data_IF_975981381664
#
_entry.id   IF_975981381664
#
_cell.length_a   1.000
_cell.length_b   1.000
_cell.length_c   1.000
_cell.angle_alpha   90.00
_cell.angle_beta   90.00
_cell.angle_gamma   90.00
#
_symmetry.space_group_name_H-M   'P 1'
#
loop_
_entity.id
_entity.type
_entity.pdbx_description
1 polymer ?
#
# COMPACT_ATOMS: atom_id res chain seq x y z
N UNK A 1 7.96 1.52 -15.19
CA UNK A 1 7.77 1.88 -13.91
C UNK A 1 6.54 1.02 -13.63
N UNK A 2 6.76 0.77 -11.90
CA UNK A 2 5.21 -0.20 -11.75
C UNK A 2 4.42 0.61 -10.46
N UNK A 3 3.38 0.03 -10.85
CA UNK A 3 2.56 0.33 -9.87
C UNK A 3 1.94 -0.63 -8.36
N UNK A 4 2.95 -0.38 -7.14
CA UNK A 4 2.58 -1.52 -5.99
C UNK A 4 1.23 -1.28 -5.74
N UNK A 5 0.49 -2.16 -5.26
CA UNK A 5 -0.81 -1.98 -5.14
C UNK A 5 -1.29 -3.06 -3.80
N UNK A 6 -0.87 -2.63 -2.80
CA UNK A 6 -1.09 -3.47 -1.56
C UNK A 6 -2.68 -3.67 -0.35
N UNK A 7 -3.22 -4.33 -0.03
CA UNK A 7 -4.24 -4.61 0.78
C UNK A 7 -3.77 -5.46 1.79
N UNK A 8 -3.72 -4.99 2.94
CA UNK A 8 -3.03 -5.29 3.83
C UNK A 8 -4.45 -5.27 5.02
N UNK A 9 -4.32 -5.53 6.42
CA UNK A 9 -4.36 -5.24 7.27
C UNK A 9 -4.43 -3.80 8.30
N UNK A 10 -5.21 -2.93 8.63
CA UNK A 10 -5.10 -1.79 9.10
C UNK A 10 -4.20 -1.50 9.87
N UNK A 11 -4.07 -2.16 11.03
CA UNK A 11 -3.11 -2.68 11.58
C UNK A 11 -1.36 -2.15 11.77
N UNK A 12 -1.19 -2.67 10.21
CA UNK A 12 0.27 -2.76 9.48
C UNK A 12 0.67 -1.44 8.68
N UNK A 13 -0.08 -0.26 8.69
CA UNK A 13 0.12 0.74 7.79
C UNK A 13 1.33 1.48 7.96
N UNK A 14 1.23 1.83 9.47
CA UNK A 14 2.49 2.92 9.94
C UNK A 14 4.04 1.97 9.56
N UNK A 15 3.68 0.69 10.05
CA UNK A 15 4.99 -0.21 9.71
C UNK A 15 5.21 -0.28 8.18
N UNK A 16 4.02 -0.33 7.59
CA UNK A 16 4.89 -0.39 5.99
C UNK A 16 5.11 0.98 5.13
N UNK A 17 4.38 1.78 5.65
CA UNK A 17 4.77 3.31 5.55
C UNK A 17 6.26 3.23 5.69
N UNK A 18 6.63 3.17 7.06
CA UNK A 18 8.05 4.14 7.80
C UNK A 18 8.87 2.94 6.88
N UNK A 19 8.81 1.59 6.62
CA UNK A 19 9.54 0.32 5.80
C UNK A 19 9.89 1.04 4.09
N UNK A 20 8.56 1.61 3.81
CA UNK A 20 8.95 1.73 2.15
C UNK A 20 9.93 3.47 2.29
N UNK A 21 9.19 4.16 2.89
CA UNK A 21 9.80 5.67 3.42
C UNK A 21 11.69 5.09 3.62
N UNK A 22 11.91 4.43 4.43
CA UNK A 22 12.74 4.24 4.79
C UNK A 22 14.23 3.49 3.52
N UNK A 23 13.58 2.83 2.52
CA UNK A 23 14.62 2.43 1.57
C UNK A 23 14.17 3.57 0.34
N UNK A 24 13.47 4.85 0.59
CA UNK A 24 13.23 6.11 -0.14
C UNK A 24 11.68 6.35 -1.37
N UNK A 25 11.01 4.85 -0.65
CA UNK A 25 9.96 5.14 -1.33
C UNK A 25 8.70 6.04 -0.40
N UNK A 26 8.59 7.55 -0.70
CA UNK A 26 7.87 8.52 0.05
C UNK A 26 6.62 8.90 -0.48
N UNK A 27 6.55 8.50 -2.00
CA UNK A 27 5.07 8.86 -2.30
C UNK A 27 4.05 7.58 -2.33
N UNK A 28 3.19 7.87 -1.59
CA UNK A 28 1.90 6.95 -1.77
C UNK A 28 0.53 7.47 -1.14
N UNK A 29 -0.27 6.86 -1.97
CA UNK A 29 -1.75 6.94 -2.04
C UNK A 29 -2.62 5.73 -1.04
N UNK A 30 -2.97 6.52 0.62
CA UNK A 30 -3.60 5.25 1.46
C UNK A 30 -4.86 5.20 0.98
N UNK A 31 -6.12 3.96 0.86
CA UNK A 31 -7.64 4.00 0.35
C UNK A 31 -8.25 3.53 1.40
N UNK A 32 -9.16 3.57 2.28
CA UNK A 32 -9.79 2.95 2.95
C UNK A 32 -10.50 1.80 2.10
N UNK A 33 -10.54 0.04 2.10
CA UNK A 33 -10.89 -0.77 1.27
C UNK A 33 -11.67 -1.72 2.04
N UNK A 34 -13.11 -2.56 1.29
CA UNK A 34 -13.81 -3.54 2.30
C UNK A 34 -13.78 -4.88 1.14
N UNK A 35 -12.77 -5.90 2.20
CA UNK A 35 -12.26 -7.08 1.47
C UNK A 35 -13.68 -8.05 1.63
N UNK A 36 -13.62 -8.65 0.36
CA UNK A 36 -14.88 -10.39 1.06
C UNK A 36 -13.99 -11.40 1.23
N UNK A 37 -14.40 -12.23 1.83
CA UNK A 37 -14.22 -13.48 2.18
C UNK A 37 -14.79 -14.17 2.66
N UNK A 38 -15.53 -15.08 2.21
CA UNK A 38 -15.98 -16.39 2.75
C UNK A 38 -15.54 -17.13 3.75
N UNK A 39 -15.96 -16.44 4.49
CA UNK A 39 -15.88 -16.77 6.41
C UNK A 39 -16.56 -18.10 6.54
N UNK A 40 -16.55 -19.21 7.07
CA UNK A 40 -17.74 -20.35 7.76
C UNK A 40 -17.51 -19.95 8.91
N UNK A 41 -19.10 -18.84 9.08
CA UNK A 41 -19.39 -18.72 10.65
C UNK A 41 -19.10 -17.78 11.35
N UNK A 42 -19.08 -16.77 11.49
CA UNK A 42 -19.83 -15.55 12.31
C UNK A 42 -21.17 -14.75 11.87
N UNK A 43 -22.19 -15.88 11.96
CA UNK A 43 -23.49 -15.13 12.16
C UNK A 43 -23.14 -13.27 13.27
N UNK A 44 -23.37 -12.54 12.37
CA UNK A 44 -23.64 -11.22 13.89
C UNK A 44 -24.97 -10.81 13.57
N UNK A 45 -25.46 -11.41 14.49
CA UNK A 45 -26.93 -10.71 15.30
C UNK A 45 -27.21 -9.60 15.07
N UNK A 46 -27.62 -8.48 14.41
CA UNK A 46 -28.37 -6.89 14.25
C UNK A 46 -29.62 -6.80 14.05
N UNK A 47 -29.91 -6.04 15.34
CA UNK A 47 -31.75 -5.92 15.33
C UNK A 47 -32.98 -7.34 15.29
N UNK A 48 -32.19 -8.17 15.61
CA UNK A 48 -32.70 -9.52 14.99
C UNK A 48 -32.89 -10.10 13.70
N UNK A 49 -31.90 -9.62 12.86
CA UNK A 49 -31.03 -10.63 11.68
C UNK A 49 -30.32 -10.68 11.47
N UNK A 50 -29.92 -12.18 11.39
CA UNK A 50 -28.18 -12.40 11.10
C UNK A 50 -27.94 -11.97 9.34
N UNK A 51 -26.49 -11.03 9.53
CA UNK A 51 -26.11 -10.48 9.05
C UNK A 51 -24.86 -11.56 8.80
N UNK A 52 -24.78 -12.18 8.33
CA UNK A 52 -23.08 -12.90 7.64
C UNK A 52 -22.47 -11.35 6.79
N UNK A 53 -21.58 -10.93 7.85
CA UNK A 53 -20.78 -9.87 7.23
C UNK A 53 -19.60 -10.66 6.43
N UNK A 54 -20.20 -10.82 5.26
CA UNK A 54 -18.30 -11.06 4.56
C UNK A 54 -17.29 -10.15 4.05
N UNK A 55 -17.65 -9.06 4.92
CA UNK A 55 -16.78 -8.05 4.24
C UNK A 55 -16.24 -7.59 5.65
N UNK A 56 -14.65 -7.11 5.63
CA UNK A 56 -13.34 -7.38 6.43
C UNK A 56 -12.78 -6.48 6.12
N UNK A 57 -12.88 -4.80 6.85
CA UNK A 57 -11.70 -3.57 6.83
C UNK A 57 -11.00 -3.79 6.31
N UNK A 58 -10.06 -3.29 5.47
CA UNK A 58 -8.69 -3.33 4.58
C UNK A 58 -8.19 -2.26 4.44
N UNK A 59 -6.44 -2.21 4.45
CA UNK A 59 -6.53 -0.63 3.52
C UNK A 59 -5.54 -1.23 2.40
N UNK A 60 -5.69 -0.28 1.60
CA UNK A 60 -5.03 -0.41 0.18
C UNK A 60 -4.53 0.54 0.02
N UNK A 61 -2.72 0.42 0.03
CA UNK A 61 -1.33 1.32 -0.21
C UNK A 61 -1.11 1.05 -1.57
N UNK A 62 -1.30 2.21 -2.50
CA UNK A 62 -0.61 2.44 -3.88
C UNK A 62 0.61 3.44 -4.11
N UNK A 63 1.84 2.64 -4.36
CA UNK A 63 2.53 3.63 -5.02
C UNK A 63 3.48 3.10 -6.53
N UNK A 64 3.49 4.48 -7.55
CA UNK A 64 4.38 3.75 -8.47
C UNK A 64 5.74 4.25 -8.05
N UNK A 65 6.41 3.47 -8.91
CA UNK A 65 8.12 2.77 -8.23
C UNK A 65 8.74 2.74 -9.57
N UNK A 66 10.38 2.91 -9.64
CA UNK A 66 10.82 2.85 -10.94
C UNK A 66 10.99 1.05 -10.19
N UNK A 67 11.26 0.44 -12.02
CA UNK A 67 11.83 -1.20 -12.33
C UNK A 67 12.41 -1.46 -10.76
N UNK A 68 13.70 -1.03 -11.07
CA UNK A 68 15.05 -1.02 -10.25
C UNK A 68 14.58 -1.40 -8.65
N UNK A 69 13.31 -0.59 -7.85
CA UNK A 69 12.98 -0.65 -6.59
C UNK A 69 11.94 -1.35 -6.29
N UNK A 70 11.79 -2.21 -7.50
CA UNK A 70 10.51 -2.96 -7.35
C UNK A 70 10.19 -4.34 -6.07
N UNK A 71 11.73 -4.48 -6.12
CA UNK A 71 11.64 -5.98 -5.38
C UNK A 71 12.28 -5.95 -4.08
N UNK A 72 12.64 -4.49 -4.13
CA UNK A 72 13.10 -4.22 -2.74
C UNK A 72 11.68 -3.46 -2.08
N UNK A 73 10.95 -3.03 -2.31
CA UNK A 73 9.37 -2.57 -2.22
C UNK A 73 8.97 -3.37 -1.66
N UNK A 74 8.68 -4.77 -2.59
CA UNK A 74 7.92 -6.03 -2.22
C UNK A 74 8.23 -6.25 -1.17
N UNK A 75 9.72 -6.74 -0.73
CA UNK A 75 9.84 -7.52 0.45
C UNK A 75 9.95 -6.28 1.86
N UNK A 76 9.58 -5.24 1.99
CA UNK A 76 9.42 -4.17 2.71
C UNK A 76 8.47 -4.39 3.23
N UNK A 77 7.03 -4.78 2.08
CA UNK A 77 5.64 -4.37 2.09
C UNK A 77 5.62 -6.07 3.00
N UNK A 78 5.78 -7.27 2.04
CA UNK A 78 6.00 -8.59 2.57
C UNK A 78 6.48 -8.79 4.21
N UNK A 79 7.56 -8.04 4.62
CA UNK A 79 8.63 -8.35 5.67
C UNK A 79 7.47 -8.09 6.58
N UNK A 80 6.96 -6.54 6.22
CA UNK A 80 6.19 -5.84 7.81
C UNK A 80 4.97 -6.55 7.74
N UNK A 81 3.76 -6.61 6.37
CA UNK A 81 2.71 -6.98 6.56
C UNK A 81 2.46 -8.50 7.40
N UNK A 82 3.21 -9.19 6.98
CA UNK A 82 3.07 -10.74 7.03
C UNK A 82 3.27 -11.42 8.87
N UNK A 83 1.79 -11.39 9.11
CA UNK A 83 1.47 -12.27 10.88
C UNK A 83 1.46 -13.62 10.75
N UNK A 84 1.77 -14.00 9.54
CA UNK A 84 1.87 -15.51 9.17
C UNK A 84 -0.18 -16.48 9.63
N UNK A 85 -1.44 -15.57 9.69
CA UNK A 85 -2.72 -15.75 9.60
C UNK A 85 -3.20 -15.17 8.65
N UNK A 86 -4.62 -16.01 8.00
CA UNK A 86 -5.22 -15.89 7.46
C UNK A 86 -5.74 -14.20 7.10
N UNK A 87 -5.56 -13.64 5.85
CA UNK A 87 -6.33 -12.20 5.70
C UNK A 87 -5.13 -11.13 6.18
N UNK A 88 -3.52 -11.38 6.11
CA UNK A 88 -2.74 -10.41 5.84
C UNK A 88 -2.44 -9.71 4.52
N UNK A 89 -3.30 -10.30 3.97
CA UNK A 89 -3.11 -9.35 2.45
C UNK A 89 -2.66 -10.23 0.87
N UNK A 90 -2.81 -8.94 0.35
CA UNK A 90 -1.91 -9.72 -1.29
C UNK A 90 -1.51 -7.87 -1.77
N UNK A 91 -0.12 -8.32 -2.74
CA UNK A 91 0.47 -7.22 -3.57
C UNK A 91 0.14 -7.40 -5.43
N UNK A 92 -0.51 -6.57 -5.82
CA UNK A 92 -0.34 -6.55 -7.07
C UNK A 92 0.93 -5.84 -7.84
N UNK A 93 1.04 -6.16 -8.80
CA UNK A 93 2.10 -5.19 -9.46
C UNK A 93 1.43 -4.80 -10.71
N UNK A 94 1.23 -3.63 -11.53
CA UNK A 94 0.77 -3.30 -12.65
C UNK A 94 1.70 -2.68 -13.27
N UNK A 95 2.08 -2.46 -14.74
CA UNK A 95 2.97 -1.80 -15.53
C UNK A 95 2.08 -0.55 -15.34
N UNK A 96 3.26 0.53 -14.95
CA UNK A 96 3.26 1.83 -15.58
C UNK A 96 3.91 2.46 -16.66
N UNK A 97 3.19 2.68 -17.82
CA UNK A 97 3.73 3.44 -18.92
C UNK A 97 4.40 4.93 -19.19
N UNK A 98 4.00 5.52 -17.80
CA UNK A 98 4.52 7.13 -18.15
C UNK A 98 3.71 7.58 -16.55
N UNK A 99 4.71 8.33 -16.33
CA UNK A 99 4.23 9.36 -14.37
C UNK A 99 4.74 10.43 -14.71
N UNK A 100 4.26 11.09 -13.88
CA UNK A 100 3.99 12.77 -14.15
C UNK A 100 4.14 13.65 -12.96
N UNK A 101 5.18 14.43 -12.73
CA UNK A 101 5.26 15.40 -11.55
C UNK A 101 4.43 16.41 -12.13
N UNK A 102 3.27 16.85 -11.90
CA UNK A 102 2.51 17.97 -11.96
C UNK A 102 2.95 19.38 -11.26
N UNK A 103 3.98 19.22 -10.43
CA UNK A 103 4.39 20.65 -10.10
C UNK A 103 5.71 20.86 -11.07
N UNK A 104 6.58 20.05 -11.30
CA UNK A 104 7.55 20.02 -12.13
C UNK A 104 7.64 20.04 -13.50
N UNK A 105 6.96 19.22 -13.92
CA UNK A 105 6.91 18.40 -15.11
C UNK A 105 7.32 16.89 -15.32
N UNK A 106 8.46 16.88 -14.59
CA UNK A 106 9.24 15.85 -14.34
C UNK A 106 8.18 14.28 -14.76
N UNK A 107 8.80 13.42 -15.81
CA UNK A 107 8.36 12.38 -16.50
C UNK A 107 9.09 11.49 -15.93
N UNK A 108 8.37 10.07 -16.51
CA UNK A 108 9.46 8.80 -15.88
C UNK A 108 9.70 8.24 -14.67
N UNK A 109 10.79 8.17 -14.37
CA UNK A 109 10.87 7.43 -13.11
C UNK A 109 11.57 8.80 -12.20
N UNK A 110 11.85 9.69 -13.17
CA UNK A 110 12.02 11.32 -12.01
C UNK A 110 11.01 11.89 -11.57
N UNK A 111 9.73 11.33 -12.09
CA UNK A 111 8.52 12.25 -11.29
C UNK A 111 8.38 10.84 -10.09
N UNK A 112 8.70 9.43 -10.10
CA UNK A 112 8.45 8.21 -9.37
C UNK A 112 9.75 8.71 -7.69
N UNK A 113 10.41 9.25 -8.43
CA UNK A 113 11.91 9.67 -6.91
C UNK A 113 11.82 10.62 -6.48
N UNK A 114 10.87 11.24 -5.56
CA UNK A 114 11.08 12.79 -5.26
C UNK A 114 12.40 13.08 -5.11
N UNK A 115 13.10 14.36 -5.09
CA UNK A 115 14.22 15.05 -4.53
C UNK A 115 14.48 14.37 -3.58
N UNK A 116 15.60 14.34 -2.67
CA UNK A 116 16.25 14.66 -1.63
C UNK A 116 16.42 15.77 -1.31
N UNK A 117 15.14 16.50 -1.11
CA UNK A 117 14.78 17.80 -0.10
C UNK A 117 15.88 17.15 1.40
N UNK A 118 17.39 16.95 1.49
CA UNK A 118 17.39 17.29 2.85
C UNK A 118 17.53 18.44 3.54
N UNK A 119 17.17 18.49 5.24
CA UNK A 119 16.89 19.07 5.75
C UNK A 119 17.50 20.93 5.09
N UNK A 120 16.10 21.39 4.67
CA UNK A 120 16.23 22.78 4.41
C UNK A 120 16.71 23.45 6.04
N UNK A 121 17.51 23.59 5.78
CA UNK A 121 18.65 24.22 6.88
C UNK A 121 18.21 26.00 6.71
N UNK A 122 17.31 25.76 7.96
CA UNK A 122 16.57 26.85 8.37
C UNK A 122 17.42 28.44 8.81
N UNK A 123 17.68 29.18 7.76
CA UNK A 123 18.92 30.27 7.59
C UNK A 123 18.04 31.45 8.03
#
# INVERSE_FOLDING_TARGET
MKQLSAIIRPFKLDDICDALATIGIRGMTVTEVTGFEQRKGHSQIYRGHTYVSDFIARIKIEAVISDERLDDAIAAVVKEARTGKDGDGKIFVLNVSEAIRIRTGEMGDEACNPPFYGELSAS
#
